data_IF_837692004158
#
_entry.id   IF_837692004158
#
_cell.length_a   1.000
_cell.length_b   1.000
_cell.length_c   1.000
_cell.angle_alpha   90.00
_cell.angle_beta   90.00
_cell.angle_gamma   90.00
#
_symmetry.space_group_name_H-M   'P 1'
#
loop_
_entity.id
_entity.type
_entity.pdbx_description
1 polymer ?
#
# COMPACT_ATOMS: atom_id res chain seq x y z
N UNK A 1 15.31 3.13 3.13
CA UNK A 1 13.29 3.64 2.36
C UNK A 1 14.52 4.21 0.93
N UNK A 2 13.03 4.99 0.14
CA UNK A 2 13.78 5.03 -0.89
C UNK A 2 14.83 6.75 -0.96
N UNK A 3 15.01 7.51 -0.57
CA UNK A 3 15.78 8.07 0.20
C UNK A 3 17.52 7.63 0.25
N UNK A 4 17.51 6.12 0.88
CA UNK A 4 18.74 5.51 0.70
C UNK A 4 18.74 4.87 -0.70
N UNK A 5 18.04 4.68 -1.31
CA UNK A 5 18.08 3.23 -2.26
C UNK A 5 17.04 3.67 -3.25
N UNK A 6 17.48 4.45 -4.48
CA UNK A 6 16.88 4.80 -5.60
C UNK A 6 15.84 3.37 -5.93
N UNK A 7 14.75 3.49 -6.12
CA UNK A 7 13.53 2.70 -6.53
C UNK A 7 13.39 2.33 -8.36
N UNK A 8 13.67 1.27 -8.98
CA UNK A 8 13.51 0.84 -10.18
C UNK A 8 12.14 -0.17 -10.62
N UNK A 9 11.64 0.69 -11.23
CA UNK A 9 10.10 -0.41 -11.83
C UNK A 9 10.90 -1.66 -12.22
N UNK A 10 10.97 -2.73 -11.99
CA UNK A 10 11.39 -4.27 -12.80
C UNK A 10 10.40 -4.53 -13.37
N UNK A 11 10.28 -4.01 -14.34
CA UNK A 11 8.87 -4.54 -15.28
C UNK A 11 8.98 -6.04 -15.68
N UNK A 12 9.80 -6.98 -15.71
CA UNK A 12 10.12 -8.33 -15.42
C UNK A 12 9.19 -8.68 -14.34
N UNK A 13 9.19 -8.49 -12.98
CA UNK A 13 8.33 -8.97 -11.89
C UNK A 13 7.07 -8.52 -11.73
N UNK A 14 6.80 -6.97 -12.04
CA UNK A 14 6.00 -6.43 -12.12
C UNK A 14 3.95 -6.58 -12.88
N UNK A 15 4.84 -7.35 -14.33
CA UNK A 15 4.07 -7.74 -14.84
C UNK A 15 2.59 -6.92 -15.52
N UNK A 16 2.71 -5.61 -15.21
CA UNK A 16 1.73 -4.91 -15.41
C UNK A 16 1.17 -4.32 -14.45
N UNK A 17 0.97 -5.25 -13.29
CA UNK A 17 -0.14 -5.01 -11.85
C UNK A 17 0.49 -3.20 -11.23
N UNK A 18 1.36 -3.14 -11.76
CA UNK A 18 1.97 -1.63 -11.22
C UNK A 18 1.19 -0.57 -12.04
N UNK A 19 -0.08 -0.66 -12.83
CA UNK A 19 -0.75 -0.03 -13.85
C UNK A 19 -1.90 0.08 -13.04
N UNK A 20 -2.75 -1.02 -12.11
CA UNK A 20 -3.58 -0.93 -11.32
C UNK A 20 -3.50 -0.36 -9.75
N UNK A 21 -2.36 0.05 -9.61
CA UNK A 21 -1.68 0.36 -8.31
C UNK A 21 -1.60 1.75 -8.24
N UNK A 22 -2.46 2.43 -7.31
CA UNK A 22 -2.09 4.09 -7.06
C UNK A 22 -1.01 3.91 -6.13
N UNK A 23 0.13 4.56 -6.34
CA UNK A 23 1.55 5.16 -5.68
C UNK A 23 1.60 6.24 -5.44
N UNK A 24 1.91 6.13 -4.14
CA UNK A 24 1.79 7.34 -3.48
C UNK A 24 3.35 7.43 -2.83
N UNK A 25 4.68 8.56 -3.19
CA UNK A 25 5.61 8.84 -3.32
C UNK A 25 5.86 10.11 -2.27
N UNK A 26 6.51 10.07 -1.10
CA UNK A 26 6.76 11.07 0.06
C UNK A 26 8.29 11.57 -0.25
N UNK A 27 8.54 11.90 -1.28
CA UNK A 27 9.99 11.62 -1.82
C UNK A 27 10.72 13.52 -1.46
N UNK A 28 8.99 14.39 -1.65
CA UNK A 28 9.27 15.92 -1.68
C UNK A 28 9.11 16.52 -0.73
N UNK A 29 9.21 15.99 0.90
CA UNK A 29 8.47 15.99 2.49
C UNK A 29 10.10 16.33 2.55
N UNK A 30 10.10 17.25 3.33
CA UNK A 30 11.34 17.41 4.45
C UNK A 30 11.58 16.55 5.55
N UNK A 31 10.49 15.78 6.16
CA UNK A 31 10.74 14.76 6.71
C UNK A 31 9.36 13.71 6.48
N UNK A 32 9.82 12.85 5.02
CA UNK A 32 8.89 12.08 3.98
C UNK A 32 8.30 10.76 4.99
N UNK A 33 8.96 10.25 6.08
CA UNK A 33 8.23 9.52 6.85
C UNK A 33 7.16 9.52 7.70
N UNK A 34 7.53 11.58 8.61
CA UNK A 34 6.52 11.82 9.29
C UNK A 34 5.25 11.95 8.29
N UNK A 35 5.60 12.51 6.77
CA UNK A 35 4.46 13.22 6.19
C UNK A 35 3.67 12.18 5.67
N UNK A 36 4.51 10.64 5.57
CA UNK A 36 3.48 9.32 5.24
C UNK A 36 2.63 8.75 6.45
N UNK A 37 3.19 8.45 7.53
CA UNK A 37 2.35 8.78 9.09
C UNK A 37 0.88 9.86 8.99
N UNK A 38 1.53 10.78 8.94
CA UNK A 38 0.33 12.14 8.80
C UNK A 38 -0.43 11.78 8.33
N UNK A 39 -0.58 11.13 6.85
CA UNK A 39 -1.04 11.10 5.71
C UNK A 39 -2.13 9.61 6.28
N UNK A 40 -1.42 8.55 6.50
CA UNK A 40 -2.01 7.29 6.80
C UNK A 40 -3.57 7.72 8.30
N UNK A 41 -2.43 8.49 8.85
CA UNK A 41 -3.28 8.86 10.48
C UNK A 41 -4.53 9.61 9.93
N UNK A 42 -4.51 10.49 8.95
CA UNK A 42 -5.76 11.25 8.60
C UNK A 42 -6.72 10.58 8.00
N UNK A 43 -6.15 9.47 7.60
CA UNK A 43 -7.40 8.68 6.76
C UNK A 43 -7.90 8.10 7.78
N UNK A 44 -7.62 7.74 9.23
CA UNK A 44 -8.35 6.85 10.13
C UNK A 44 -7.68 5.37 9.63
N UNK A 45 -6.53 5.04 9.17
CA UNK A 45 -5.76 4.34 8.93
C UNK A 45 -5.20 3.34 10.07
N UNK A 46 -5.13 2.94 11.06
CA UNK A 46 -4.35 2.33 11.99
C UNK A 46 -3.15 1.63 11.10
N UNK A 47 -2.01 2.22 11.42
CA UNK A 47 -0.67 2.34 11.29
C UNK A 47 -0.22 0.12 12.04
N UNK A 48 0.17 -0.14 11.16
CA UNK A 48 0.73 -1.31 11.60
C UNK A 48 2.12 -2.12 11.13
N UNK A 49 2.91 -2.12 11.92
CA UNK A 49 3.96 -2.35 11.42
C UNK A 49 4.53 -4.30 11.72
N UNK A 50 4.91 -4.55 10.66
CA UNK A 50 5.40 -6.01 10.54
C UNK A 50 6.83 -6.19 11.07
N UNK A 51 6.89 -7.09 12.17
CA UNK A 51 7.88 -7.11 12.95
C UNK A 51 8.62 -8.27 13.46
N UNK A 52 9.28 -9.86 13.51
CA UNK A 52 9.61 -11.05 13.98
C UNK A 52 9.81 -10.79 15.72
N UNK A 53 10.26 -9.70 16.01
CA UNK A 53 10.35 -9.02 17.42
C UNK A 53 9.72 -8.22 18.34
N UNK A 54 8.61 -8.23 17.93
CA UNK A 54 7.48 -7.05 18.57
C UNK A 54 6.49 -8.36 18.94
N UNK A 55 6.40 -7.92 20.52
CA UNK A 55 4.72 -8.24 20.61
C UNK A 55 3.50 -7.75 19.96
N UNK A 56 2.50 -8.59 19.17
CA UNK A 56 1.58 -8.10 18.76
C UNK A 56 0.37 -9.26 18.56
N UNK A 57 0.53 -8.98 17.27
CA UNK A 57 -0.77 -9.87 16.40
C UNK A 57 -0.35 -10.44 15.83
N UNK A 58 -1.17 -11.80 15.47
CA UNK A 58 -0.54 -12.63 14.19
C UNK A 58 -1.78 -12.26 13.06
N UNK A 59 -1.27 -13.02 11.78
CA UNK A 59 -2.70 -12.62 10.81
C UNK A 59 -4.16 -13.06 10.90
N UNK A 60 -3.99 -14.31 12.12
CA UNK A 60 -5.18 -14.59 12.65
C UNK A 60 -5.82 -13.46 13.16
N UNK A 61 -5.48 -13.01 14.30
CA UNK A 61 -5.40 -12.21 15.69
C UNK A 61 -5.54 -10.64 15.45
N UNK A 62 -5.07 -9.96 14.13
CA UNK A 62 -5.13 -8.81 13.94
C UNK A 62 -6.75 -8.33 13.83
N UNK A 63 -7.33 -7.48 14.16
CA UNK A 63 -8.40 -6.90 14.15
C UNK A 63 -8.39 -6.26 12.50
N UNK A 64 -9.56 -6.12 12.46
CA UNK A 64 -10.04 -5.60 11.00
C UNK A 64 -11.24 -5.00 10.91
N UNK A 65 -11.28 -3.95 12.37
CA UNK A 65 -12.68 -3.77 12.47
C UNK A 65 -12.00 -1.89 12.01
N UNK A 66 -11.31 -1.43 11.55
CA UNK A 66 -10.47 -0.04 10.93
C UNK A 66 -9.79 -0.81 9.63
N UNK A 67 -9.54 0.16 8.63
CA UNK A 67 -8.65 -0.30 8.03
C UNK A 67 -7.41 0.14 8.33
N UNK A 68 -6.31 -0.91 7.40
CA UNK A 68 -4.83 -0.82 8.10
C UNK A 68 -3.60 -0.94 7.36
N UNK A 69 -3.15 -0.25 7.56
CA UNK A 69 -2.22 0.50 6.65
C UNK A 69 -0.71 -0.48 7.14
N UNK A 70 -0.25 -1.74 6.20
CA UNK A 70 1.00 -2.64 6.67
C UNK A 70 2.47 -2.04 6.33
N UNK A 71 3.17 -1.72 7.34
CA UNK A 71 4.12 -1.26 7.23
C UNK A 71 5.07 -2.23 6.90
N UNK A 72 5.80 -2.81 5.85
CA UNK A 72 7.09 -3.53 5.88
C UNK A 72 8.28 -2.93 6.04
N UNK A 73 9.20 -3.66 6.39
CA UNK A 73 10.66 -3.06 6.95
C UNK A 73 11.32 -3.04 5.61
N UNK A 74 12.93 -2.90 5.52
CA UNK A 74 14.06 -3.15 4.67
C UNK A 74 14.30 -4.76 4.85
N UNK A 75 15.13 -5.35 3.95
CA UNK A 75 15.55 -6.66 4.26
C UNK A 75 16.39 -7.10 5.65
N UNK A 76 17.29 -6.31 5.48
CA UNK A 76 18.33 -5.98 6.30
C UNK A 76 17.98 -5.42 7.80
N UNK A 77 17.30 -4.14 8.20
CA UNK A 77 17.36 -3.44 9.15
C UNK A 77 15.84 -3.88 9.77
N UNK A 78 14.66 -4.69 9.36
CA UNK A 78 13.46 -4.27 9.54
C UNK A 78 12.58 -2.95 9.70
N UNK A 79 11.81 -3.05 10.05
CA UNK A 79 11.06 -1.43 10.14
C UNK A 79 12.50 -0.11 10.88
N UNK A 80 11.99 1.18 10.68
CA UNK A 80 12.77 1.71 11.54
C UNK A 80 12.20 2.12 12.47
N UNK A 81 13.16 2.62 13.52
CA UNK A 81 12.59 3.12 15.13
C UNK A 81 11.44 3.97 15.02
N UNK A 82 11.80 5.33 13.78
CA UNK A 82 10.53 5.57 13.58
C UNK A 82 8.93 5.28 13.36
N UNK A 83 9.13 3.87 12.87
CA UNK A 83 8.19 3.69 12.03
C UNK A 83 7.65 2.59 12.98
N UNK A 84 8.45 2.32 14.56
CA UNK A 84 8.05 1.10 15.46
C UNK A 84 7.37 2.36 16.67
N UNK A 85 7.83 3.34 16.99
CA UNK A 85 6.89 4.28 17.87
C UNK A 85 5.93 4.90 17.46
N UNK A 86 5.67 4.80 15.94
CA UNK A 86 4.90 5.50 15.17
C UNK A 86 3.35 4.36 15.42
N UNK A 87 3.49 3.21 15.19
CA UNK A 87 2.83 2.00 15.02
C UNK A 87 1.57 1.98 16.12
N UNK A 88 0.55 2.05 15.72
CA UNK A 88 -0.77 1.40 16.69
C UNK A 88 -0.80 -0.09 17.12
N UNK A 89 0.02 -0.92 15.98
CA UNK A 89 0.11 -2.06 16.09
C UNK A 89 1.00 -3.09 15.57
N UNK A 90 1.06 -3.85 16.45
CA UNK A 90 2.91 -5.18 15.60
C UNK A 90 1.87 -6.44 14.90
N UNK A 91 2.25 -6.92 14.39
CA UNK A 91 2.14 -7.97 13.40
C UNK A 91 3.35 -9.18 12.94
N UNK A 92 3.37 -9.57 13.48
CA UNK A 92 4.12 -11.09 13.48
C UNK A 92 3.57 -11.91 12.39
N UNK A 93 4.44 -12.84 11.47
CA UNK A 93 4.28 -13.97 11.20
C UNK A 93 4.85 -15.20 12.07
N UNK A 94 4.38 -16.16 12.26
CA UNK A 94 4.75 -17.14 13.45
C UNK A 94 5.58 -18.24 12.54
N UNK A 95 6.92 -18.04 12.56
CA UNK A 95 7.90 -18.97 12.38
C UNK A 95 8.38 -20.15 13.44
N UNK A 96 7.97 -21.46 12.49
CA UNK A 96 8.59 -22.55 13.16
C UNK A 96 9.99 -22.72 12.32
N UNK A 97 11.04 -22.87 12.59
CA UNK A 97 12.60 -23.12 12.49
C UNK A 97 13.22 -22.61 12.86
N UNK A 98 14.96 -22.65 12.02
CA UNK A 98 16.11 -21.59 12.25
C UNK A 98 15.67 -20.25 11.83
N UNK A 99 15.19 -19.90 10.78
CA UNK A 99 14.84 -18.55 9.86
C UNK A 99 13.94 -17.66 10.98
N UNK A 100 14.49 -16.36 10.84
CA UNK A 100 13.76 -15.49 11.99
C UNK A 100 12.55 -14.90 11.20
N UNK A 101 12.50 -14.96 9.75
CA UNK A 101 11.98 -14.50 8.97
C UNK A 101 11.48 -14.78 7.37
N UNK A 102 10.79 -14.52 6.79
CA UNK A 102 10.65 -14.81 5.35
C UNK A 102 10.94 -13.59 4.33
N UNK A 103 11.14 -13.79 3.46
CA UNK A 103 11.76 -12.54 2.61
C UNK A 103 10.41 -11.66 2.44
N UNK A 104 10.78 -10.20 2.31
CA UNK A 104 9.78 -9.30 2.55
C UNK A 104 8.46 -9.46 1.61
N UNK A 105 8.74 -9.85 0.28
CA UNK A 105 7.93 -9.69 -0.78
C UNK A 105 7.10 -11.00 -0.19
N UNK A 106 7.68 -12.24 -0.04
CA UNK A 106 6.49 -13.28 0.48
C UNK A 106 5.64 -12.85 2.08
N UNK A 107 6.69 -12.40 2.66
CA UNK A 107 5.53 -11.87 4.35
C UNK A 107 4.76 -10.77 3.57
N UNK A 108 5.07 -9.97 2.90
CA UNK A 108 3.73 -8.91 1.94
C UNK A 108 2.32 -9.85 1.71
N UNK A 109 3.22 -10.92 0.69
CA UNK A 109 1.90 -11.71 0.20
C UNK A 109 1.47 -12.20 1.21
N UNK A 110 1.87 -13.40 2.11
CA UNK A 110 1.23 -13.88 3.61
C UNK A 110 -0.16 -13.18 3.99
N UNK A 111 0.77 -12.07 4.32
CA UNK A 111 -0.09 -10.98 5.44
C UNK A 111 -1.22 -11.10 4.94
N UNK A 112 -1.19 -10.05 3.41
CA UNK A 112 -2.20 -9.58 1.98
C UNK A 112 -2.85 -10.33 2.16
N UNK A 113 -2.61 -11.66 2.00
CA UNK A 113 -3.60 -12.58 1.13
C UNK A 113 -4.28 -13.02 2.89
N UNK A 114 -3.61 -13.57 3.78
CA UNK A 114 -4.81 -13.90 4.82
C UNK A 114 -5.57 -12.82 5.48
N UNK A 115 -5.29 -11.68 5.59
CA UNK A 115 -5.95 -10.90 5.69
C UNK A 115 -7.25 -10.23 4.95
N UNK A 116 -7.08 -10.58 3.25
CA UNK A 116 -7.75 -10.35 2.26
C UNK A 116 -8.95 -11.79 2.47
N UNK A 117 -8.32 -12.77 3.24
CA UNK A 117 -9.43 -13.89 3.31
C UNK A 117 -10.32 -13.56 4.48
N UNK A 118 -9.64 -13.22 5.22
CA UNK A 118 -10.40 -13.03 6.96
C UNK A 118 -11.93 -11.75 6.73
N UNK A 119 -10.78 -10.79 5.48
CA UNK A 119 -11.96 -9.74 5.33
C UNK A 119 -13.18 -10.45 4.49
N UNK A 120 -12.77 -11.15 3.72
CA UNK A 120 -14.21 -11.85 2.73
C UNK A 120 -14.85 -12.11 3.37
N UNK A 121 -14.46 -13.13 4.50
CA UNK A 121 -15.29 -13.92 5.09
C UNK A 121 -16.07 -13.20 6.34
N UNK A 122 -15.82 -11.74 6.51
CA UNK A 122 -16.18 -11.01 7.86
C UNK A 122 -17.48 -10.27 7.24
N UNK A 123 -18.42 -9.89 7.94
CA UNK A 123 -19.10 -8.96 8.06
C UNK A 123 -18.79 -7.34 7.87
N UNK A 124 -17.82 -7.34 7.57
CA UNK A 124 -16.88 -5.62 7.69
C UNK A 124 -17.36 -5.06 6.38
N UNK A 125 -17.98 -4.00 6.13
CA UNK A 125 -17.95 -3.20 4.73
C UNK A 125 -16.61 -2.33 4.31
N UNK A 126 -15.96 -3.52 3.26
CA UNK A 126 -15.13 -3.19 3.07
C UNK A 126 -14.42 -2.16 1.65
N UNK A 127 -15.74 -2.55 0.95
CA UNK A 127 -15.65 -1.88 -0.26
C UNK A 127 -15.45 -0.69 -0.61
N UNK A 128 -15.13 0.00 -1.85
CA UNK A 128 -14.77 1.24 -2.35
C UNK A 128 -16.50 1.62 -2.14
N UNK A 129 -16.98 2.83 -1.80
CA UNK A 129 -18.23 3.51 -2.05
C UNK A 129 -18.52 3.82 -3.34
N UNK A 130 -19.88 3.79 -3.94
CA UNK A 130 -20.20 4.03 -5.24
C UNK A 130 -19.51 5.09 -6.21
N UNK A 131 -19.27 6.02 -5.52
CA UNK A 131 -18.38 7.35 -6.02
C UNK A 131 -17.10 7.10 -5.97
N UNK A 132 -16.42 6.74 -5.35
CA UNK A 132 -14.92 6.26 -5.40
C UNK A 132 -14.39 5.32 -6.21
N UNK A 133 -15.84 4.36 -6.23
CA UNK A 133 -15.39 2.79 -7.55
C UNK A 133 -16.01 3.72 -9.21
N UNK A 134 -16.70 4.67 -8.98
CA UNK A 134 -16.67 5.37 -10.52
C UNK A 134 -15.46 5.99 -10.28
N UNK A 135 -15.11 6.73 -9.83
CA UNK A 135 -13.89 7.72 -10.10
C UNK A 135 -12.83 6.90 -10.75
N UNK A 136 -12.51 5.70 -9.56
CA UNK A 136 -11.33 4.99 -9.92
C UNK A 136 -11.47 4.00 -11.26
N UNK A 137 -12.37 3.71 -11.62
CA UNK A 137 -13.05 3.25 -12.86
C UNK A 137 -13.06 3.95 -13.89
N UNK A 138 -13.22 5.27 -13.81
CA UNK A 138 -12.95 6.37 -15.17
C UNK A 138 -11.09 6.38 -14.93
N UNK A 139 -11.09 7.01 -14.32
CA UNK A 139 -8.70 6.76 -13.92
C UNK A 139 -8.76 5.74 -15.03
N UNK A 140 -8.96 4.29 -14.53
CA UNK A 140 -8.69 3.14 -14.72
C UNK A 140 -9.32 2.97 -16.58
N UNK A 141 -9.74 3.45 -16.96
CA UNK A 141 -10.52 3.68 -18.26
C UNK A 141 -9.41 4.57 -19.05
N UNK A 142 -9.47 5.59 -18.51
CA UNK A 142 -8.64 6.83 -19.17
C UNK A 142 -6.92 6.25 -19.77
N UNK A 143 -6.41 5.09 -18.39
CA UNK A 143 -5.27 5.26 -18.48
C UNK A 143 -4.78 3.44 -19.55
N UNK A 144 -6.25 2.83 -19.54
CA UNK A 144 -6.33 1.30 -21.09
C UNK A 144 -6.31 2.16 -22.24
N UNK A 145 -6.68 3.03 -22.87
CA UNK A 145 -7.08 3.99 -23.98
C UNK A 145 -5.38 5.12 -24.34
N UNK A 146 -4.89 3.69 -25.46
CA UNK A 146 -3.41 4.63 -25.99
C UNK A 146 -3.75 6.03 -26.70
N UNK A 147 -2.79 6.23 -26.17
CA UNK A 147 -3.07 8.25 -26.48
C UNK A 147 -4.46 8.82 -26.05
N UNK A 148 -5.29 8.26 -24.83
CA UNK A 148 -6.12 9.11 -24.56
C UNK A 148 -6.02 10.74 -24.47
N UNK A 149 -5.22 11.17 -23.52
CA UNK A 149 -5.19 12.69 -23.73
C UNK A 149 -5.29 13.12 -25.31
N UNK A 150 -4.81 12.44 -26.42
CA UNK A 150 -4.72 13.28 -27.73
C UNK A 150 -5.69 13.41 -28.34
N UNK A 151 -6.87 12.22 -28.07
CA UNK A 151 -8.03 12.11 -28.25
C UNK A 151 -9.15 12.94 -27.70
N UNK A 152 -8.53 13.37 -26.82
CA UNK A 152 -9.54 14.69 -25.87
C UNK A 152 -9.56 15.74 -26.45
N UNK A 153 -7.80 16.21 -26.92
CA UNK A 153 -7.31 17.42 -27.23
C UNK A 153 -7.73 17.65 -29.06
N UNK A 154 -8.09 16.59 -29.08
CA UNK A 154 -8.64 16.94 -31.05
C UNK A 154 -10.28 16.75 -31.03
N UNK A 155 -11.00 16.39 -29.67
CA UNK A 155 -11.83 16.94 -29.34
C UNK A 155 -12.33 18.28 -29.13
N UNK A 156 -11.26 19.11 -28.54
CA UNK A 156 -11.45 20.19 -27.94
C UNK A 156 -11.06 20.17 -26.59
N UNK A 157 -11.48 18.99 -25.82
CA UNK A 157 -11.47 18.79 -24.25
C UNK A 157 -10.29 18.65 -23.51
N UNK A 158 -9.98 19.31 -22.50
CA UNK A 158 -9.21 19.24 -21.65
C UNK A 158 -8.68 17.98 -20.98
N UNK A 159 -7.95 17.43 -20.26
CA UNK A 159 -8.27 16.24 -19.86
C UNK A 159 -7.85 16.19 -18.13
N UNK A 160 -9.26 16.05 -17.64
CA UNK A 160 -9.31 16.37 -16.04
C UNK A 160 -7.83 16.21 -15.39
N UNK A 161 -7.44 17.41 -14.47
CA UNK A 161 -6.35 16.68 -13.42
C UNK A 161 -6.09 15.31 -12.51
N UNK A 162 -7.61 15.35 -12.82
CA UNK A 162 -7.76 13.95 -11.55
C UNK A 162 -7.59 12.85 -12.30
N UNK A 163 -7.53 12.54 -13.71
CA UNK A 163 -7.19 11.46 -14.59
C UNK A 163 -5.77 11.80 -14.97
N UNK A 164 -4.76 12.93 -14.45
CA UNK A 164 -3.62 12.99 -14.71
C UNK A 164 -2.81 12.39 -13.47
N UNK A 165 -3.04 12.48 -12.40
CA UNK A 165 -2.84 12.57 -11.05
C UNK A 165 -2.22 10.93 -10.82
N UNK A 166 -0.74 10.73 -11.11
CA UNK A 166 0.10 9.46 -11.38
C UNK A 166 0.70 8.74 -12.73
N UNK A 167 0.39 9.74 -13.24
CA UNK A 167 1.56 10.03 -14.93
C UNK A 167 2.77 10.01 -14.87
#
# INVERSE_FOLDING_TARGET
MENENAWSRNKGVAKGASQWLQLHRHLGADNAKQACVDRIKSHGNRLVVTSPHASGHTPETLPLDQPVALVMGTEFSGASDFMMEHADAFVEIPMHGFSESFNISVAAAVLMHRLNQRLRASDISWTLRPEELAVLRAEWMFKSVRHASGILAREGLTTPATLLSNL
#
